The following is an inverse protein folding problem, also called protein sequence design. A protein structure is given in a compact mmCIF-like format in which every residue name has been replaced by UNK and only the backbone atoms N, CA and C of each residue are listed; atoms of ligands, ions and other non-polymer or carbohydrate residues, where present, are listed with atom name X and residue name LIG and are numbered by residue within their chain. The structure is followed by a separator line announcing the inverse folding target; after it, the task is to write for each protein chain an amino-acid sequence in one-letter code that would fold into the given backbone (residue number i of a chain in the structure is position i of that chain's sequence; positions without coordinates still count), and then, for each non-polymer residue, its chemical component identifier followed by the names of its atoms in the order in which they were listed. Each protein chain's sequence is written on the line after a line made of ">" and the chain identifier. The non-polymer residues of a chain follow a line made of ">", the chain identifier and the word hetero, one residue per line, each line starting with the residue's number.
data_IF_177689017686
#
_entry.id   IF_177689017686
#
_cell.length_a   1.000
_cell.length_b   1.000
_cell.length_c   1.000
_cell.angle_alpha   90.00
_cell.angle_beta   90.00
_cell.angle_gamma   90.00
#
_symmetry.space_group_name_H-M   'P 1'
#
loop_
_entity.id
_entity.type
_entity.pdbx_description
1 polymer ?
#
# COMPACT_ATOMS: atom_id res chain seq x y z
N UNK A 1 0.72 4.98 11.28
CA UNK A 1 -0.95 5.68 10.63
C UNK A 1 -0.23 7.26 10.78
N UNK A 2 -0.20 7.61 12.30
CA UNK A 2 -0.21 8.86 12.56
C UNK A 2 0.87 9.94 11.77
N UNK A 3 1.93 8.89 11.79
CA UNK A 3 3.13 9.62 11.16
C UNK A 3 2.71 10.09 9.88
N UNK A 4 2.29 9.02 9.50
CA UNK A 4 1.90 9.52 7.90
C UNK A 4 1.24 10.72 8.03
N UNK A 5 -0.29 11.17 8.43
CA UNK A 5 -0.88 12.27 8.63
C UNK A 5 -0.54 13.10 9.12
N UNK A 6 0.61 13.02 10.15
CA UNK A 6 1.22 13.96 10.71
C UNK A 6 2.17 14.89 9.50
N UNK A 7 3.18 14.13 8.90
CA UNK A 7 3.93 14.71 8.18
C UNK A 7 3.80 14.73 6.78
N UNK A 8 2.78 13.76 6.13
CA UNK A 8 2.97 13.66 4.76
C UNK A 8 3.67 13.04 3.87
N UNK A 9 4.99 12.13 4.47
CA UNK A 9 5.90 12.07 3.81
C UNK A 9 6.12 10.72 2.83
N UNK A 10 6.41 10.25 2.04
CA UNK A 10 6.46 9.35 1.22
C UNK A 10 6.73 7.64 2.14
N UNK A 11 5.46 7.02 2.26
CA UNK A 11 6.03 5.92 3.10
C UNK A 11 7.42 4.96 2.67
N UNK A 12 8.16 5.32 2.17
CA UNK A 12 9.43 4.74 1.87
C UNK A 12 10.37 5.27 2.78
N UNK A 13 10.24 6.65 2.91
CA UNK A 13 10.65 7.58 4.31
C UNK A 13 9.83 7.47 5.67
N UNK A 14 9.47 6.04 5.58
CA UNK A 14 8.75 5.64 7.03
C UNK A 14 9.86 5.24 7.99
N UNK A 15 9.92 5.71 9.26
CA UNK A 15 10.58 5.52 10.24
C UNK A 15 10.71 4.18 10.41
N UNK A 16 11.81 3.31 10.56
CA UNK A 16 11.99 1.95 10.67
C UNK A 16 11.52 1.38 12.33
N UNK A 17 11.32 2.59 12.90
CA UNK A 17 10.74 1.50 14.27
C UNK A 17 9.48 1.78 14.21
N UNK A 18 8.72 2.33 13.21
CA UNK A 18 7.36 1.90 12.80
C UNK A 18 7.33 0.16 11.84
N UNK A 19 8.18 -0.58 11.94
CA UNK A 19 8.17 -1.32 10.99
C UNK A 19 8.39 -1.59 9.53
N UNK A 20 8.45 -2.63 8.67
CA UNK A 20 8.53 -2.03 7.21
C UNK A 20 7.81 -1.44 6.70
N UNK A 21 7.80 -0.53 5.79
CA UNK A 21 6.72 0.29 5.25
C UNK A 21 5.91 -0.23 4.07
N UNK A 22 6.30 -1.25 3.66
CA UNK A 22 5.57 -1.93 2.77
C UNK A 22 4.05 -2.98 3.75
N UNK A 23 4.14 -3.65 4.60
CA UNK A 23 3.07 -3.99 5.43
C UNK A 23 2.44 -2.81 5.91
N UNK A 24 2.84 -1.87 6.85
CA UNK A 24 2.03 -0.61 7.40
C UNK A 24 1.48 -0.07 6.14
N UNK A 25 1.82 0.10 5.20
CA UNK A 25 1.01 0.55 4.00
C UNK A 25 -0.29 -0.34 3.76
N UNK A 26 0.00 -1.98 3.93
CA UNK A 26 -0.91 -2.89 3.01
C UNK A 26 -1.81 -2.93 4.44
N UNK A 27 -1.41 -2.42 5.85
CA UNK A 27 -2.55 -1.99 6.94
C UNK A 27 -3.10 -1.27 6.22
N UNK A 28 -2.82 0.00 6.38
CA UNK A 28 -3.47 1.54 5.97
C UNK A 28 -4.64 0.91 4.90
N UNK A 29 -4.17 0.22 3.47
CA UNK A 29 -5.30 0.02 2.18
C UNK A 29 -6.09 -0.63 2.95
N UNK A 30 -5.84 -2.07 3.62
CA UNK A 30 -7.07 -2.44 4.02
C UNK A 30 -7.97 -1.61 5.06
N UNK A 31 -7.64 -1.06 6.05
CA UNK A 31 -8.00 -0.28 6.78
C UNK A 31 -8.94 1.00 6.37
N UNK A 32 -8.27 1.68 4.94
CA UNK A 32 -9.08 2.31 4.24
C UNK A 32 -10.42 1.46 3.61
N UNK A 33 -9.99 1.09 3.15
CA UNK A 33 -10.95 -0.14 2.24
C UNK A 33 -12.03 -0.85 2.89
N UNK A 34 -11.77 -0.88 4.67
CA UNK A 34 -12.70 -1.30 5.39
C UNK A 34 -13.47 -0.47 6.12
N UNK A 35 -13.56 0.86 5.48
CA UNK A 35 -13.91 2.16 6.08
C UNK A 35 -13.67 2.67 7.86
N UNK A 36 -12.46 1.76 8.94
CA UNK A 36 -11.87 2.20 9.23
C UNK A 36 -11.94 3.53 10.01
N UNK A 37 -11.25 4.71 8.97
CA UNK A 37 -11.53 6.09 9.47
C UNK A 37 -12.59 6.77 9.39
N UNK A 38 -13.48 6.57 8.59
CA UNK A 38 -14.89 7.03 8.44
C UNK A 38 -15.77 6.59 9.52
N UNK A 39 -15.76 5.39 10.14
CA UNK A 39 -16.08 4.42 11.29
C UNK A 39 -15.53 5.82 12.45
N UNK A 40 -14.26 5.66 12.34
CA UNK A 40 -13.62 6.54 13.74
C UNK A 40 -13.85 8.19 13.49
N UNK A 41 -14.22 8.76 12.28
CA UNK A 41 -14.28 9.98 12.28
C UNK A 41 -15.87 10.05 12.74
N UNK A 42 -17.05 9.11 12.48
CA UNK A 42 -18.05 9.29 13.22
C UNK A 42 -18.46 8.93 14.34
N UNK A 43 -17.79 8.47 15.16
CA UNK A 43 -17.39 7.87 16.23
C UNK A 43 -17.04 9.41 17.05
N UNK A 44 -16.10 9.78 16.35
CA UNK A 44 -15.84 11.28 17.54
C UNK A 44 -16.19 11.54 17.49
N UNK A 45 -17.10 12.79 16.44
CA UNK A 45 -17.85 13.42 15.91
C UNK A 45 -19.11 13.42 17.02
N UNK A 46 -19.70 12.38 17.22
CA UNK A 46 -20.85 12.05 17.92
C UNK A 46 -20.87 11.72 19.17
N UNK A 47 -19.42 11.35 19.78
CA UNK A 47 -18.55 11.69 20.78
C UNK A 47 -18.90 13.22 21.63
N UNK A 48 -18.08 13.96 20.01
CA UNK A 48 -18.16 15.44 20.99
C UNK A 48 -19.44 16.17 20.56
N UNK A 49 -20.24 16.17 19.91
CA UNK A 49 -21.69 15.92 20.20
C UNK A 49 -22.69 16.13 21.64
N UNK A 50 -22.20 14.54 21.90
CA UNK A 50 -23.04 14.11 22.92
C UNK A 50 -22.44 14.89 24.47
N UNK A 51 -21.01 15.36 24.22
CA UNK A 51 -20.24 16.26 25.50
C UNK A 51 -20.76 17.96 25.09
N UNK A 52 -21.25 18.28 23.87
CA UNK A 52 -21.89 19.61 23.98
C UNK A 52 -20.29 20.55 23.53
N UNK A 53 -19.60 19.46 22.85
CA UNK A 53 -18.28 20.58 22.26
C UNK A 53 -18.19 20.47 21.15
N UNK A 54 -19.31 20.54 20.25
CA UNK A 54 -19.51 20.69 18.78
C UNK A 54 -20.66 20.94 18.59
N UNK A 55 -21.02 22.35 17.89
CA UNK A 55 -22.18 22.59 17.23
C UNK A 55 -22.02 22.25 15.48
N UNK A 56 -23.24 21.16 15.80
CA UNK A 56 -23.35 20.78 14.24
C UNK A 56 -24.29 21.53 13.34
N UNK A 57 -25.07 22.36 13.84
CA UNK A 57 -26.18 23.89 12.73
C UNK A 57 -24.76 23.90 11.91
N UNK A 58 -23.51 24.55 12.06
CA UNK A 58 -22.65 25.26 11.22
C UNK A 58 -21.24 23.99 10.94
N UNK A 59 -21.54 23.21 9.66
CA UNK A 59 -20.26 22.51 9.44
C UNK A 59 -19.59 23.43 8.00
N UNK A 60 -18.18 23.67 8.49
CA UNK A 60 -17.37 24.11 7.52
C UNK A 60 -16.41 22.67 6.79
N UNK A 61 -16.32 23.06 5.29
CA UNK A 61 -16.15 22.10 5.01
C UNK A 61 -14.75 22.44 3.80
N UNK A 62 -13.57 22.27 4.00
CA UNK A 62 -12.32 23.02 2.46
C UNK A 62 -11.75 21.84 1.88
N UNK A 63 -11.09 21.68 0.85
CA UNK A 63 -10.79 20.90 -0.07
C UNK A 63 -9.28 21.39 -0.16
N UNK A 64 -8.01 20.17 -0.12
CA UNK A 64 -6.55 21.06 -0.53
C UNK A 64 -6.50 20.04 -1.46
N UNK A 65 -6.32 20.72 -3.03
CA UNK A 65 -5.39 19.61 -3.62
C UNK A 65 -3.55 19.57 -3.69
N UNK A 66 -3.79 18.51 -3.50
CA UNK A 66 -2.20 17.78 -3.36
C UNK A 66 -2.10 17.12 -4.82
N UNK A 67 -1.16 18.10 -5.68
CA UNK A 67 -0.94 17.21 -6.71
C UNK A 67 0.37 16.46 -6.29
N UNK A 68 0.32 15.34 -7.17
CA UNK A 68 1.49 14.00 -7.28
C UNK A 68 3.07 14.73 -8.04
N UNK A 69 3.81 14.20 -7.90
CA UNK A 69 5.55 14.83 -8.82
C UNK A 69 4.82 14.26 -10.13
N UNK A 70 5.46 14.89 -10.99
CA UNK A 70 5.18 14.24 -12.38
C UNK A 70 5.46 12.80 -12.52
N UNK A 71 6.67 12.46 -11.63
CA UNK A 71 7.39 11.36 -11.33
C UNK A 71 6.27 10.12 -10.71
N UNK A 72 5.13 10.35 -10.06
CA UNK A 72 4.56 9.70 -9.53
C UNK A 72 3.37 9.03 -10.65
N UNK A 73 3.52 9.65 -12.03
CA UNK A 73 2.69 8.94 -13.02
C UNK A 73 3.06 7.49 -13.49
N UNK A 74 4.02 7.25 -13.46
CA UNK A 74 5.07 5.95 -13.81
C UNK A 74 5.76 6.30 -14.79
N UNK A 75 7.27 5.84 -15.42
CA UNK A 75 7.75 5.79 -16.71
C UNK A 75 6.37 5.42 -17.76
N UNK A 76 6.55 6.43 -18.62
CA UNK A 76 5.62 6.50 -19.68
C UNK A 76 6.97 5.68 -21.04
N UNK A 77 6.76 4.21 -21.16
CA UNK A 77 7.28 3.49 -21.45
C UNK A 77 7.11 3.10 -22.94
N UNK A 78 7.97 3.65 -24.12
CA UNK A 78 7.37 3.42 -25.83
C UNK A 78 7.00 1.60 -25.69
N UNK A 79 6.51 1.41 -27.01
CA UNK A 79 5.56 -0.14 -27.28
C UNK A 79 6.52 -1.18 -26.81
N UNK A 80 8.02 -0.84 -27.81
CA UNK A 80 9.26 -1.84 -28.25
C UNK A 80 10.00 -1.65 -26.54
N UNK A 81 10.02 -0.75 -26.05
CA UNK A 81 10.94 -0.74 -24.36
C UNK A 81 9.82 -1.82 -23.93
N UNK A 82 8.42 -1.63 -23.53
CA UNK A 82 7.34 -2.75 -22.64
C UNK A 82 7.99 -3.82 -23.06
N UNK A 83 7.71 -3.82 -24.56
CA UNK A 83 8.02 -5.57 -25.55
C UNK A 83 9.26 -6.36 -25.25
N UNK A 84 10.79 -5.64 -24.81
CA UNK A 84 12.28 -5.81 -24.89
C UNK A 84 11.56 -6.06 -23.05
N UNK A 85 11.43 -5.68 -22.09
CA UNK A 85 11.15 -5.66 -20.63
C UNK A 85 10.71 -6.96 -20.50
N UNK A 86 9.36 -7.34 -21.32
CA UNK A 86 8.57 -8.53 -21.12
C UNK A 86 9.17 -9.49 -21.45
N UNK A 87 9.85 -9.47 -22.33
CA UNK A 87 10.57 -10.67 -22.89
C UNK A 87 12.51 -11.19 -22.09
N UNK A 88 12.45 -9.75 -21.27
CA UNK A 88 13.73 -10.21 -20.61
C UNK A 88 12.91 -10.55 -19.17
N UNK A 89 11.89 -10.15 -18.61
CA UNK A 89 11.50 -10.57 -17.92
C UNK A 89 11.04 -12.12 -18.04
N UNK A 90 10.24 -12.66 -18.91
CA UNK A 90 9.97 -13.91 -19.25
C UNK A 90 11.80 -15.03 -19.17
N UNK A 91 12.25 -14.92 -19.68
CA UNK A 91 13.88 -14.82 -19.94
C UNK A 91 14.41 -15.31 -18.71
N UNK A 92 14.03 -13.84 -17.40
CA UNK A 92 14.73 -14.39 -16.50
C UNK A 92 14.06 -15.11 -15.64
N UNK A 93 12.72 -15.56 -15.93
CA UNK A 93 11.94 -16.49 -15.36
C UNK A 93 12.15 -17.75 -15.62
N UNK A 94 12.69 -17.93 -16.84
CA UNK A 94 12.56 -19.58 -17.58
C UNK A 94 13.68 -19.57 -16.96
N UNK A 95 15.33 -19.01 -17.02
CA UNK A 95 16.57 -18.87 -15.80
C UNK A 95 15.91 -19.29 -14.63
N UNK A 96 15.03 -18.66 -14.17
CA UNK A 96 14.87 -19.35 -12.37
C UNK A 96 14.55 -20.50 -12.57
N UNK A 97 13.19 -21.25 -12.79
CA UNK A 97 12.77 -22.12 -12.92
C UNK A 97 13.35 -23.26 -14.08
N UNK A 98 14.59 -23.20 -14.50
CA UNK A 98 16.16 -24.30 -14.87
C UNK A 98 16.46 -24.47 -13.65
N UNK A 99 16.55 -23.45 -13.06
CA UNK A 99 17.80 -23.39 -11.83
C UNK A 99 17.29 -24.44 -10.74
N UNK A 100 16.17 -24.80 -10.38
CA UNK A 100 15.30 -25.34 -9.69
C UNK A 100 15.50 -27.04 -9.03
N UNK A 101 16.44 -27.51 -8.31
CA UNK A 101 16.72 -29.04 -8.83
C UNK A 101 15.83 -29.70 -8.23
N UNK A 102 15.35 -30.71 -9.32
CA UNK A 102 13.92 -31.81 -9.23
C UNK A 102 14.54 -32.61 -7.95
N UNK A 103 13.82 -32.04 -6.53
CA UNK A 103 13.60 -32.66 -5.87
C UNK A 103 13.11 -34.45 -5.96
N UNK A 104 14.33 -34.92 -5.74
CA UNK A 104 13.86 -36.77 -6.42
C UNK A 104 13.05 -37.35 -5.31
N UNK A 105 11.80 -37.64 -5.68
CA UNK A 105 11.09 -39.07 -4.95
C UNK A 105 11.70 -39.91 -4.35
N UNK A 106 12.46 -40.86 -3.75
CA UNK A 106 12.84 -41.38 -3.23
C UNK A 106 11.29 -42.14 -2.47
N UNK A 107 10.68 -42.58 -2.83
CA UNK A 107 9.81 -43.55 -2.76
C UNK A 107 10.22 -44.77 -2.10
N UNK A 108 10.10 -45.28 -0.74
CA UNK A 108 10.72 -46.74 0.05
C UNK A 108 10.82 -47.53 -0.74
N UNK A 109 11.48 -48.79 -0.87
CA UNK A 109 10.77 -50.06 -1.52
C UNK A 109 10.83 -50.71 0.09
N UNK A 110 9.66 -51.55 -0.10
CA UNK A 110 9.33 -52.70 1.05
C UNK A 110 10.32 -53.72 0.40
N UNK A 111 11.26 -54.53 1.61
CA UNK A 111 11.39 -55.99 2.14
C UNK A 111 11.13 -55.71 3.34
#
# INVERSE_FOLDING_TARGET
>A
MIWRFKTGGQWREMPTEFGAWSTVHNRFRQWRDAGVFEALLEGLITEAAKRGEVDLSLVSIDSTPARAHHDAAGMHLDEDVVTALEKAAAEEEKARSKGRPRRAKRARGRK
#
